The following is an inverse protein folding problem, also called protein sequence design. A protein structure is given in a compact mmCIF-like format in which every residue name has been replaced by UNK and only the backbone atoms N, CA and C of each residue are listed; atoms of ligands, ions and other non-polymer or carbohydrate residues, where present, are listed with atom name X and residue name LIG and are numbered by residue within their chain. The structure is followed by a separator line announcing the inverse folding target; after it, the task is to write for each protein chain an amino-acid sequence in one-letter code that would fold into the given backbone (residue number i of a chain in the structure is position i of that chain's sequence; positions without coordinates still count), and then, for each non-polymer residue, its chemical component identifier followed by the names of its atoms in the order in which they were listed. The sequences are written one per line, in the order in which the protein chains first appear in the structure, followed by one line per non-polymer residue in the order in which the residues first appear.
data_IF_701092428364
#
_entry.id   IF_701092428364
#
_cell.length_a   1.000
_cell.length_b   1.000
_cell.length_c   1.000
_cell.angle_alpha   90.00
_cell.angle_beta   90.00
_cell.angle_gamma   90.00
#
_symmetry.space_group_name_H-M   'P 1'
#
loop_
_entity.id
_entity.type
_entity.pdbx_description
1 polymer ?
#
# COMPACT_ATOMS: atom_id res chain seq x y z
N UNK A 1 -23.24 -76.47 -47.69
CA UNK A 1 -23.38 -75.61 -46.15
C UNK A 1 -22.62 -75.59 -45.22
N UNK A 2 -21.30 -75.05 -44.67
CA UNK A 2 -20.72 -75.29 -43.71
C UNK A 2 -20.99 -74.22 -42.71
N UNK A 3 -21.92 -74.00 -42.03
CA UNK A 3 -22.32 -73.15 -41.06
C UNK A 3 -21.06 -72.77 -39.68
N UNK A 4 -20.23 -73.48 -39.73
CA UNK A 4 -19.64 -73.75 -38.57
C UNK A 4 -18.16 -72.87 -38.69
N UNK A 5 -17.78 -72.36 -39.47
CA UNK A 5 -16.18 -71.92 -39.82
C UNK A 5 -16.89 -70.17 -39.72
N UNK A 6 -17.92 -69.98 -40.08
CA UNK A 6 -18.39 -68.31 -39.92
C UNK A 6 -18.67 -67.73 -38.22
N UNK A 7 -19.10 -69.25 -37.39
CA UNK A 7 -19.00 -68.70 -35.77
C UNK A 7 -17.77 -68.47 -35.21
N UNK A 8 -17.24 -69.28 -35.77
CA UNK A 8 -15.94 -69.66 -35.21
C UNK A 8 -15.20 -68.41 -35.57
N UNK A 9 -14.80 -67.76 -36.97
CA UNK A 9 -14.29 -66.75 -37.23
C UNK A 9 -14.68 -65.58 -36.48
N UNK A 10 -16.24 -65.05 -36.27
CA UNK A 10 -16.38 -63.83 -35.92
C UNK A 10 -16.41 -64.01 -34.08
N UNK A 11 -16.33 -64.84 -33.47
CA UNK A 11 -16.16 -64.91 -32.15
C UNK A 11 -14.55 -64.85 -31.54
N UNK A 12 -14.04 -64.86 -32.68
CA UNK A 12 -12.24 -64.73 -32.42
C UNK A 12 -12.38 -63.62 -33.01
N UNK A 13 -12.81 -62.64 -34.04
CA UNK A 13 -12.88 -61.35 -34.17
C UNK A 13 -13.20 -60.44 -32.88
N UNK A 14 -14.14 -60.83 -32.32
CA UNK A 14 -14.69 -60.46 -30.85
C UNK A 14 -14.10 -60.43 -30.23
N UNK A 15 -13.06 -61.40 -29.84
CA UNK A 15 -12.28 -61.42 -28.73
C UNK A 15 -10.31 -60.75 -29.01
N UNK A 16 -10.59 -61.04 -30.48
CA UNK A 16 -9.37 -59.99 -30.86
C UNK A 16 -9.47 -58.51 -30.73
N UNK A 17 -11.07 -58.27 -31.01
CA UNK A 17 -11.34 -56.66 -30.64
C UNK A 17 -11.49 -56.20 -28.85
N UNK A 18 -11.60 -57.16 -28.37
CA UNK A 18 -11.90 -56.74 -26.48
C UNK A 18 -10.79 -57.02 -26.26
N UNK A 19 -9.29 -58.15 -26.86
CA UNK A 19 -8.40 -58.02 -26.22
C UNK A 19 -7.27 -56.88 -27.02
N UNK A 20 -7.63 -56.27 -28.28
CA UNK A 20 -6.97 -55.19 -28.87
C UNK A 20 -7.19 -53.62 -28.51
N UNK A 21 -8.22 -53.30 -27.63
CA UNK A 21 -8.86 -52.19 -27.26
C UNK A 21 -8.35 -52.14 -25.52
N UNK A 22 -7.93 -53.08 -25.04
CA UNK A 22 -7.16 -52.97 -23.38
C UNK A 22 -5.91 -52.56 -23.05
N UNK A 23 -4.81 -51.62 -24.38
CA UNK A 23 -3.49 -51.90 -23.81
C UNK A 23 -3.43 -50.32 -24.87
N UNK A 24 -4.16 -49.31 -24.67
CA UNK A 24 -4.62 -47.92 -25.17
C UNK A 24 -4.20 -47.61 -23.79
N UNK A 25 -2.74 -47.31 -23.76
CA UNK A 25 -1.50 -47.15 -22.86
C UNK A 25 -2.48 -45.68 -22.30
N UNK A 26 -2.66 -44.94 -21.13
CA UNK A 26 -3.28 -43.75 -21.04
C UNK A 26 -1.61 -43.06 -20.54
N UNK A 27 -1.39 -42.73 -21.79
CA UNK A 27 -0.03 -41.62 -21.70
C UNK A 27 -0.24 -40.42 -21.49
N UNK A 28 -1.64 -40.35 -21.64
CA UNK A 28 -1.66 -38.12 -21.94
C UNK A 28 -1.85 -37.91 -20.67
N UNK A 29 -2.44 -38.72 -19.55
CA UNK A 29 -2.79 -38.04 -18.31
C UNK A 29 -1.40 -37.82 -17.13
N UNK A 30 -0.04 -38.53 -17.13
CA UNK A 30 0.75 -38.57 -16.55
C UNK A 30 1.61 -37.60 -17.26
N UNK A 31 1.45 -37.28 -18.62
CA UNK A 31 2.32 -35.63 -19.17
C UNK A 31 1.65 -34.52 -19.03
N UNK A 32 0.98 -34.16 -18.68
CA UNK A 32 -0.30 -33.14 -18.53
C UNK A 32 0.07 -33.04 -16.32
N UNK A 33 0.21 -33.94 -16.21
CA UNK A 33 0.66 -34.01 -14.75
C UNK A 33 1.92 -33.31 -14.27
N UNK A 34 2.85 -34.11 -14.66
CA UNK A 34 3.86 -33.69 -14.66
C UNK A 34 4.57 -32.07 -15.21
N UNK A 35 3.75 -31.53 -16.49
CA UNK A 35 3.16 -30.45 -16.85
C UNK A 35 3.03 -29.33 -15.53
N UNK A 36 2.02 -29.85 -15.30
CA UNK A 36 1.18 -29.05 -13.92
C UNK A 36 1.98 -29.12 -12.70
N UNK A 37 2.73 -29.68 -12.58
CA UNK A 37 3.91 -30.13 -11.82
C UNK A 37 4.88 -28.89 -11.86
N UNK A 38 5.51 -28.93 -12.98
CA UNK A 38 6.36 -27.97 -13.46
C UNK A 38 6.40 -26.37 -13.18
N UNK A 39 5.05 -26.03 -13.46
CA UNK A 39 4.43 -24.80 -13.94
C UNK A 39 4.08 -24.64 -12.42
N UNK A 40 3.29 -25.26 -11.60
CA UNK A 40 3.52 -24.90 -10.17
C UNK A 40 4.91 -24.42 -9.33
N UNK A 41 5.94 -25.94 -9.73
CA UNK A 41 6.98 -25.27 -8.73
C UNK A 41 7.78 -23.55 -9.68
N UNK A 42 8.03 -23.65 -10.67
CA UNK A 42 7.97 -21.85 -11.46
C UNK A 42 7.09 -20.82 -10.34
N UNK A 43 5.87 -21.05 -10.24
CA UNK A 43 5.20 -20.24 -9.67
C UNK A 43 5.45 -20.23 -8.34
N UNK A 44 5.63 -21.23 -7.65
CA UNK A 44 6.14 -21.02 -6.28
C UNK A 44 7.44 -20.49 -6.19
N UNK A 45 8.32 -20.64 -7.12
CA UNK A 45 9.73 -19.93 -6.89
C UNK A 45 9.37 -18.13 -7.31
N UNK A 46 9.17 -17.69 -7.99
CA UNK A 46 7.91 -16.81 -8.52
C UNK A 46 7.02 -15.21 -7.03
N UNK A 47 6.52 -16.44 -6.79
CA UNK A 47 5.98 -16.52 -5.72
C UNK A 47 6.75 -15.72 -4.22
N UNK A 48 7.65 -16.63 -3.61
CA UNK A 48 9.20 -15.97 -3.09
C UNK A 48 9.67 -14.47 -3.67
N UNK A 49 9.60 -14.33 -4.86
CA UNK A 49 10.27 -13.24 -5.59
C UNK A 49 9.43 -12.28 -5.13
N UNK A 50 7.86 -12.37 -5.59
CA UNK A 50 6.64 -11.34 -5.31
C UNK A 50 7.08 -10.85 -3.74
N UNK A 51 7.06 -12.32 -3.08
CA UNK A 51 6.70 -11.51 -1.29
C UNK A 51 8.03 -10.96 -0.93
N UNK A 52 9.21 -11.04 -1.52
CA UNK A 52 10.24 -9.92 -1.47
C UNK A 52 10.33 -8.63 -1.88
N UNK A 53 9.73 -8.18 -3.21
CA UNK A 53 9.49 -6.93 -3.93
C UNK A 53 8.27 -6.53 -3.21
N UNK A 54 7.25 -7.07 -2.69
CA UNK A 54 6.26 -6.52 -1.62
C UNK A 54 6.81 -5.80 -0.58
N UNK A 55 7.69 -6.59 0.28
CA UNK A 55 8.31 -6.47 1.40
C UNK A 55 8.83 -5.16 1.50
N UNK A 56 9.60 -4.92 0.34
CA UNK A 56 10.39 -4.11 -0.42
C UNK A 56 9.59 -2.63 -0.37
N UNK A 57 8.48 -2.37 -1.19
CA UNK A 57 7.80 -1.53 -1.61
C UNK A 57 6.92 -0.94 0.02
N UNK A 58 6.56 -2.20 0.48
CA UNK A 58 5.99 -1.77 2.05
C UNK A 58 7.21 -0.91 3.45
N UNK A 59 8.21 -1.41 3.13
CA UNK A 59 9.71 -0.69 3.60
C UNK A 59 9.98 0.74 2.78
N UNK A 60 9.79 0.89 2.16
CA UNK A 60 10.09 2.13 1.19
C UNK A 60 9.01 3.05 1.35
N UNK A 61 7.74 2.76 1.44
CA UNK A 61 6.73 2.96 1.78
C UNK A 61 6.40 3.52 3.11
N UNK A 62 6.95 3.07 4.45
CA UNK A 62 6.41 3.37 6.04
C UNK A 62 7.87 4.54 5.76
N UNK A 63 9.38 4.23 5.16
CA UNK A 63 9.80 5.32 5.28
C UNK A 63 9.71 6.75 4.98
N UNK A 64 8.85 6.48 3.82
CA UNK A 64 8.46 7.83 2.96
C UNK A 64 6.74 8.38 3.82
N UNK A 65 6.07 7.70 4.31
CA UNK A 65 5.22 8.02 5.55
C UNK A 65 5.89 9.04 6.68
N UNK A 66 7.03 7.98 7.32
CA UNK A 66 7.15 8.69 8.26
C UNK A 66 8.07 10.20 7.95
N UNK A 67 8.73 10.25 6.94
CA UNK A 67 9.42 11.54 6.69
C UNK A 67 8.08 12.55 6.34
N UNK A 68 7.40 12.37 5.46
CA UNK A 68 6.05 13.26 4.92
C UNK A 68 5.82 13.53 6.53
N UNK A 69 5.03 12.42 7.61
CA UNK A 69 4.71 12.85 8.90
C UNK A 69 5.36 13.93 9.38
N UNK A 70 6.77 13.53 9.55
CA UNK A 70 7.80 14.67 10.76
C UNK A 70 7.79 15.94 9.26
N UNK A 71 8.19 15.71 8.47
CA UNK A 71 7.79 16.74 7.63
C UNK A 71 7.07 18.03 7.94
N UNK A 72 5.91 17.65 7.48
CA UNK A 72 4.64 18.30 7.99
C UNK A 72 4.17 18.85 9.39
N UNK A 73 4.48 17.94 10.53
CA UNK A 73 4.68 18.75 11.65
C UNK A 73 5.85 19.68 11.96
N UNK A 74 7.11 19.74 11.25
CA UNK A 74 8.06 20.49 11.55
C UNK A 74 7.87 21.69 10.45
N UNK A 75 6.81 22.06 9.57
CA UNK A 75 6.63 22.87 8.22
C UNK A 75 7.03 24.08 8.84
N UNK A 76 6.82 24.50 9.77
CA UNK A 76 7.13 26.37 9.73
C UNK A 76 8.40 26.52 10.20
N UNK A 77 8.72 25.94 11.28
CA UNK A 77 10.38 25.61 11.58
C UNK A 77 11.47 25.09 10.33
N UNK A 78 11.40 24.34 9.50
CA UNK A 78 11.91 23.88 8.40
C UNK A 78 11.71 25.30 7.67
N UNK A 79 10.50 25.56 7.10
CA UNK A 79 10.48 27.02 6.26
C UNK A 79 11.37 28.37 6.51
N UNK A 80 12.00 28.12 7.92
CA UNK A 80 12.66 29.25 8.38
C UNK A 80 13.51 29.40 8.46
N UNK A 81 14.37 27.97 7.67
CA UNK A 81 15.67 28.02 7.43
C UNK A 81 16.10 27.44 6.33
N UNK A 82 16.52 28.19 5.63
CA UNK A 82 16.80 27.89 3.90
C UNK A 82 17.40 26.58 3.63
N UNK A 83 18.69 26.43 4.74
CA UNK A 83 19.29 25.22 4.48
C UNK A 83 18.57 23.67 5.03
N UNK A 84 17.75 23.82 5.90
CA UNK A 84 16.88 22.33 6.06
C UNK A 84 15.86 22.41 5.20
N UNK A 85 15.47 23.83 4.93
CA UNK A 85 14.48 23.71 3.44
C UNK A 85 15.36 23.06 2.48
N UNK A 86 16.29 23.26 1.88
CA UNK A 86 17.16 22.49 0.71
C UNK A 86 17.25 21.09 0.87
N UNK A 87 17.93 20.61 2.01
CA UNK A 87 18.08 19.27 3.14
C UNK A 87 16.36 18.44 2.86
N UNK A 88 15.95 18.99 3.29
CA UNK A 88 14.65 18.76 3.06
C UNK A 88 13.84 17.79 2.01
N UNK A 89 14.10 18.71 1.03
CA UNK A 89 13.52 18.72 -0.30
C UNK A 89 14.27 17.64 -0.92
N UNK A 90 15.56 17.73 -0.99
CA UNK A 90 16.64 16.18 -1.41
C UNK A 90 16.33 15.08 -0.77
N UNK A 91 15.91 14.98 0.18
CA UNK A 91 16.03 14.08 1.26
C UNK A 91 14.33 13.67 0.74
N UNK A 92 13.09 14.36 0.78
CA UNK A 92 12.03 13.90 -0.01
C UNK A 92 12.17 13.45 -1.24
N UNK A 93 12.81 14.17 -1.95
CA UNK A 93 13.13 13.34 -3.91
C UNK A 93 13.50 12.20 -3.75
N UNK A 94 14.63 11.43 -2.98
CA UNK A 94 14.67 10.37 -2.59
C UNK A 94 14.00 9.40 -2.38
N UNK A 95 12.83 10.09 -0.93
CA UNK A 95 11.85 9.22 -0.67
C UNK A 95 11.11 8.77 -1.83
N UNK A 96 10.59 9.98 -2.37
CA UNK A 96 9.67 9.47 -3.91
C UNK A 96 10.34 8.92 -4.63
N UNK A 97 11.93 8.96 -5.39
CA UNK A 97 11.93 7.66 -6.25
C UNK A 97 12.28 6.55 -5.79
N UNK A 98 12.93 6.48 -4.48
CA UNK A 98 13.14 4.86 -3.97
C UNK A 98 11.69 3.78 -4.00
N UNK A 99 10.90 5.68 -3.53
CA UNK A 99 9.45 4.61 -2.78
C UNK A 99 8.74 3.82 -4.46
N UNK A 100 8.97 5.18 -5.39
CA UNK A 100 8.31 4.85 -6.85
C UNK A 100 8.80 3.41 -7.72
N UNK A 101 10.25 3.33 -7.55
CA UNK A 101 11.13 2.55 -7.92
C UNK A 101 10.62 0.88 -7.30
N UNK A 102 10.17 0.71 -6.09
CA UNK A 102 10.41 -0.77 -5.31
C UNK A 102 9.24 -0.80 -5.54
N UNK A 103 8.09 0.22 -5.97
CA UNK A 103 6.79 -0.22 -6.14
C UNK A 103 7.10 -0.77 -7.49
N UNK A 104 7.52 -0.32 -8.32
CA UNK A 104 7.46 -0.78 -10.23
C UNK A 104 8.15 -2.09 -9.97
N UNK A 105 9.24 -2.24 -8.95
CA UNK A 105 9.49 -3.58 -9.23
C UNK A 105 8.69 -4.54 -8.69
N UNK A 106 8.43 -4.45 -7.24
CA UNK A 106 6.71 -4.99 -6.82
C UNK A 106 5.75 -5.39 -7.98
N UNK A 107 5.67 -4.36 -8.80
CA UNK A 107 4.48 -4.20 -9.96
C UNK A 107 4.64 -5.24 -10.91
N UNK A 108 6.04 -5.44 -11.45
CA UNK A 108 7.16 -6.04 -12.35
C UNK A 108 6.75 -7.58 -12.10
N UNK A 109 7.02 -8.05 -10.51
CA UNK A 109 7.06 -9.14 -10.28
C UNK A 109 5.31 -9.95 -10.38
N UNK A 110 4.60 -9.08 -10.03
CA UNK A 110 3.47 -9.44 -9.28
C UNK A 110 2.76 -10.10 -10.70
N UNK A 111 3.54 -9.28 -11.81
CA UNK A 111 2.65 -9.25 -13.27
C UNK A 111 3.14 -10.63 -14.13
N UNK A 112 4.43 -10.72 -13.39
CA UNK A 112 4.85 -12.51 -13.87
C UNK A 112 4.35 -13.53 -13.26
N UNK A 113 4.05 -13.32 -11.91
CA UNK A 113 3.65 -14.35 -11.02
C UNK A 113 2.09 -14.60 -11.34
N UNK A 114 1.09 -13.45 -11.45
CA UNK A 114 -0.04 -13.60 -12.11
C UNK A 114 0.09 -14.81 -13.27
N UNK A 115 0.62 -13.96 -14.32
CA UNK A 115 0.72 -14.91 -15.38
C UNK A 115 1.00 -16.39 -15.34
N UNK A 116 2.39 -16.70 -14.38
CA UNK A 116 2.79 -17.82 -13.71
C UNK A 116 1.34 -18.86 -13.58
N UNK A 117 0.75 -18.00 -12.03
CA UNK A 117 -0.20 -18.98 -11.67
C UNK A 117 -1.59 -19.00 -12.79
N UNK A 118 -1.54 -18.19 -13.77
CA UNK A 118 -2.93 -18.60 -14.08
C UNK A 118 -2.76 -19.95 -15.72
N UNK A 119 -1.05 -20.18 -16.11
CA UNK A 119 -1.03 -21.52 -16.74
C UNK A 119 -0.43 -22.15 -15.67
N UNK A 120 -0.60 -22.13 -14.53
CA UNK A 120 -0.69 -23.44 -13.73
C UNK A 120 -2.00 -23.79 -13.11
N UNK A 121 -2.62 -22.81 -13.00
CA UNK A 121 -4.15 -22.76 -12.76
C UNK A 121 -5.01 -24.20 -14.34
N UNK A 122 -4.83 -23.15 -15.43
CA UNK A 122 -4.66 -23.97 -16.61
C UNK A 122 -4.26 -25.62 -16.59
N UNK A 123 -3.29 -25.64 -16.54
CA UNK A 123 -2.79 -27.03 -16.41
C UNK A 123 -3.50 -27.94 -15.57
N UNK A 124 -3.42 -27.37 -14.35
CA UNK A 124 -4.38 -28.35 -13.83
C UNK A 124 -5.56 -28.59 -13.96
N UNK A 125 -6.43 -27.54 -14.42
CA UNK A 125 -7.90 -28.20 -15.12
C UNK A 125 -8.27 -28.81 -16.02
N UNK A 126 -6.81 -28.48 -17.23
CA UNK A 126 -6.82 -29.77 -18.03
C UNK A 126 -6.58 -31.23 -17.74
N UNK A 127 -5.96 -31.52 -15.97
CA UNK A 127 -6.00 -32.86 -15.90
C UNK A 127 -7.12 -32.92 -15.17
N UNK A 128 -7.45 -32.27 -14.24
CA UNK A 128 -8.65 -32.55 -13.26
C UNK A 128 -9.71 -31.21 -13.47
N UNK A 129 -10.58 -31.34 -14.49
CA UNK A 129 -12.15 -30.51 -14.72
C UNK A 129 -12.90 -30.11 -13.60
N UNK A 130 -12.94 -31.20 -12.51
CA UNK A 130 -14.01 -31.42 -11.22
C UNK A 130 -13.07 -31.06 -10.07
N UNK A 131 -11.87 -30.42 -10.02
CA UNK A 131 -11.10 -29.94 -8.87
C UNK A 131 -11.47 -28.66 -8.13
N UNK A 132 -11.87 -27.79 -9.36
CA UNK A 132 -12.24 -26.55 -8.87
C UNK A 132 -12.95 -26.04 -7.84
N UNK A 133 -14.13 -27.61 -7.62
CA UNK A 133 -15.35 -27.19 -6.57
C UNK A 133 -14.89 -28.43 -5.40
N UNK A 134 -13.75 -27.49 -4.83
CA UNK A 134 -13.61 -28.06 -3.32
C UNK A 134 -13.48 -29.63 -2.45
N UNK A 135 -14.33 -30.50 -2.94
CA UNK A 135 -14.35 -31.53 -2.37
C UNK A 135 -13.56 -32.88 -2.36
N UNK A 136 -12.63 -32.85 -3.29
CA UNK A 136 -11.43 -34.28 -3.45
C UNK A 136 -10.69 -33.82 -4.26
N UNK A 137 -9.63 -32.51 -4.28
CA UNK A 137 -8.52 -32.61 -4.74
C UNK A 137 -7.24 -33.66 -4.45
N UNK A 138 -7.25 -35.06 -5.53
CA UNK A 138 -6.31 -35.78 -5.78
C UNK A 138 -4.82 -35.32 -5.07
N UNK A 139 -4.81 -36.19 -4.48
CA UNK A 139 -3.31 -36.17 -3.71
C UNK A 139 -2.08 -35.78 -4.47
N UNK A 140 -2.25 -36.72 -5.71
CA UNK A 140 -0.92 -36.02 -6.55
C UNK A 140 -1.01 -34.53 -6.91
N UNK A 141 -1.96 -33.95 -7.31
CA UNK A 141 -2.40 -32.54 -7.22
C UNK A 141 -2.32 -31.81 -6.65
N UNK A 142 -2.72 -32.04 -5.27
CA UNK A 142 -2.91 -30.68 -4.32
C UNK A 142 -1.58 -30.05 -3.93
N UNK A 143 -0.04 -30.80 -3.81
CA UNK A 143 1.55 -29.40 -3.91
C UNK A 143 0.98 -28.82 -5.17
N UNK A 144 0.72 -28.43 -6.31
CA UNK A 144 -0.12 -27.65 -7.14
C UNK A 144 -0.67 -26.25 -6.96
N UNK A 145 -1.89 -27.41 -6.92
CA UNK A 145 -2.84 -26.69 -6.36
C UNK A 145 -2.42 -25.73 -4.51
N UNK A 146 -2.37 -25.60 -3.90
CA UNK A 146 -1.32 -25.21 -2.99
C UNK A 146 -0.60 -23.88 -3.52
N UNK A 147 0.76 -24.22 -4.48
CA UNK A 147 1.62 -23.39 -5.03
C UNK A 147 0.67 -22.14 -5.80
N UNK A 148 -0.58 -22.51 -6.64
CA UNK A 148 -1.07 -21.45 -6.80
C UNK A 148 -1.99 -20.84 -5.85
N UNK A 149 -2.64 -21.25 -4.91
CA UNK A 149 -3.53 -20.68 -3.94
C UNK A 149 -2.53 -19.82 -2.81
N UNK A 150 -1.06 -20.16 -2.72
CA UNK A 150 -0.13 -19.32 -2.78
C UNK A 150 0.30 -18.06 -3.35
N UNK A 151 0.50 -18.75 -4.42
CA UNK A 151 0.82 -17.50 -4.82
C UNK A 151 -0.21 -15.86 -5.44
N UNK A 152 -1.42 -16.87 -5.09
CA UNK A 152 -2.87 -15.79 -5.02
C UNK A 152 -2.78 -14.73 -4.19
N UNK A 153 -2.17 -15.56 -2.29
CA UNK A 153 -2.18 -14.80 -1.54
C UNK A 153 -0.84 -13.48 -1.53
N UNK A 154 0.25 -14.06 -2.32
CA UNK A 154 1.13 -13.24 -2.08
C UNK A 154 1.15 -12.04 -3.15
N UNK A 155 0.15 -12.22 -4.66
CA UNK A 155 -0.48 -11.41 -4.93
C UNK A 155 -1.13 -10.19 -4.62
N UNK A 156 -2.05 -10.58 -3.99
CA UNK A 156 -3.21 -9.55 -3.50
C UNK A 156 -2.17 -9.25 -1.77
N UNK A 157 -1.39 -9.40 -1.48
CA UNK A 157 -0.05 -8.69 -0.49
C UNK A 157 0.75 -7.61 -1.51
N UNK A 158 1.00 -8.19 -2.71
CA UNK A 158 1.48 -7.31 -3.36
C UNK A 158 0.76 -6.02 -3.91
N UNK A 159 -0.44 -6.36 -4.19
CA UNK A 159 -0.81 -5.32 -4.34
C UNK A 159 -1.48 -4.45 -3.75
N UNK A 160 -2.00 -4.75 -2.25
CA UNK A 160 -1.94 -3.77 -0.93
C UNK A 160 -0.20 -2.45 -1.19
N UNK A 161 0.62 -3.15 -0.82
CA UNK A 161 1.79 -3.03 -0.85
C UNK A 161 2.20 -1.82 -1.76
N UNK A 162 1.91 -2.19 -2.70
CA UNK A 162 2.37 -1.22 -4.32
C UNK A 162 1.33 -0.24 -3.85
N UNK A 163 0.30 -0.25 -3.21
CA UNK A 163 -0.90 0.80 -3.47
C UNK A 163 -0.79 1.54 -2.19
N UNK A 164 0.05 1.43 -0.99
CA UNK A 164 0.68 2.05 -0.03
C UNK A 164 1.68 2.89 -0.41
N UNK A 165 2.83 2.07 -1.46
CA UNK A 165 3.83 2.91 -1.61
C UNK A 165 3.95 4.19 -2.48
N UNK A 166 2.96 3.75 -3.44
CA UNK A 166 2.42 4.89 -4.28
C UNK A 166 2.03 5.94 -3.73
N UNK A 167 0.75 5.51 -2.74
CA UNK A 167 0.08 6.50 -1.87
C UNK A 167 1.00 7.77 -1.14
N UNK A 168 2.19 6.77 -0.80
CA UNK A 168 3.06 7.75 0.93
C UNK A 168 4.14 8.56 -0.09
N UNK A 169 4.42 7.67 -1.26
CA UNK A 169 5.33 8.44 -2.47
C UNK A 169 4.73 9.96 -2.55
N UNK A 170 3.21 10.00 -3.18
CA UNK A 170 2.53 11.27 -3.66
C UNK A 170 2.03 12.25 -1.80
N UNK A 171 1.90 12.02 -1.22
CA UNK A 171 2.32 11.82 0.12
C UNK A 171 3.76 12.81 0.65
N UNK A 172 4.76 12.17 0.50
CA UNK A 172 5.42 13.08 0.63
C UNK A 172 5.80 14.15 -0.48
N UNK A 173 5.53 14.08 -1.95
CA UNK A 173 5.21 15.28 -2.75
C UNK A 173 4.31 16.61 -2.31
N UNK A 174 3.14 16.33 -1.90
CA UNK A 174 2.02 16.90 -1.14
C UNK A 174 3.30 17.97 0.06
N UNK A 175 3.61 17.16 0.45
CA UNK A 175 4.51 18.04 1.87
C UNK A 175 5.68 18.84 1.63
N UNK A 176 6.18 18.24 0.27
CA UNK A 176 7.36 19.21 -0.27
C UNK A 176 6.53 20.60 -1.04
N UNK A 177 5.20 20.33 -0.90
CA UNK A 177 4.60 22.07 -1.98
C UNK A 177 3.86 22.72 -0.58
N UNK A 178 3.86 21.75 0.13
CA UNK A 178 3.38 23.03 1.56
C UNK A 178 4.79 23.08 1.92
N UNK A 179 5.90 22.54 2.03
CA UNK A 179 6.51 23.18 2.18
C UNK A 179 7.01 24.82 1.67
N UNK A 180 6.74 24.69 0.32
CA UNK A 180 7.74 25.78 -0.87
C UNK A 180 6.28 26.97 -0.19
N UNK A 181 5.05 26.42 0.01
CA UNK A 181 3.96 27.66 -0.22
C UNK A 181 4.20 28.28 1.47
N UNK A 182 4.81 27.85 2.82
CA UNK A 182 4.89 27.91 4.02
C UNK A 182 6.67 29.00 3.81
N UNK A 183 7.85 28.60 2.87
CA UNK A 183 8.37 29.01 2.19
C UNK A 183 8.06 30.94 1.86
N UNK A 184 7.11 30.61 0.93
CA UNK A 184 6.68 31.77 0.01
C UNK A 184 6.21 32.66 1.14
N UNK A 185 5.72 32.25 2.17
CA UNK A 185 4.55 33.10 2.85
C UNK A 185 5.93 33.80 4.04
N UNK A 186 6.75 32.83 4.71
CA UNK A 186 7.63 33.40 5.59
C UNK A 186 8.85 34.43 5.02
N UNK A 187 8.83 33.97 3.61
CA UNK A 187 9.42 35.41 3.14
C UNK A 187 9.10 37.07 2.80
N UNK A 188 7.47 36.24 2.60
CA UNK A 188 6.66 37.45 2.76
C UNK A 188 6.92 38.45 3.85
N UNK A 189 6.18 37.50 5.08
CA UNK A 189 5.82 38.09 6.56
C UNK A 189 7.58 39.02 7.15
N UNK A 190 8.86 38.36 6.18
CA UNK A 190 9.88 39.36 6.45
C UNK A 190 9.98 40.61 5.89
N UNK A 191 9.49 40.79 4.73
CA UNK A 191 9.46 41.95 3.82
C UNK A 191 8.68 42.95 4.89
N UNK A 192 7.20 42.14 5.09
CA UNK A 192 6.94 43.01 6.03
C UNK A 192 6.99 43.72 7.07
N UNK A 193 7.47 43.03 8.00
CA UNK A 193 8.68 43.74 8.93
C UNK A 193 9.41 44.32 8.97
N UNK A 194 10.33 44.74 7.58
CA UNK A 194 11.16 45.61 7.20
C UNK A 194 10.52 46.98 6.71
N UNK A 195 9.40 46.50 6.59
CA UNK A 195 8.67 47.97 5.85
C UNK A 195 7.78 48.72 7.35
N UNK A 196 7.38 48.00 8.10
CA UNK A 196 6.90 48.21 8.84
C UNK A 196 7.62 48.56 10.24
N UNK A 197 9.10 48.31 10.25
CA UNK A 197 10.13 48.80 11.15
C UNK A 197 10.77 50.42 10.34
N UNK A 198 10.45 51.26 9.56
CA UNK A 198 10.96 52.42 9.12
C UNK A 198 10.19 53.48 10.21
N UNK A 199 11.90 54.42 10.70
CA UNK A 199 11.09 55.06 11.74
C UNK A 199 10.21 55.78 11.55
N UNK A 200 9.02 56.00 12.69
CA UNK A 200 7.96 56.99 12.68
C UNK A 200 9.07 58.26 13.08
N UNK A 201 8.58 59.39 12.24
CA UNK A 201 9.10 60.69 12.53
C UNK A 201 9.08 61.14 14.48
N UNK A 202 9.76 61.01 15.13
CA UNK A 202 9.73 61.54 16.50
C UNK A 202 9.23 62.87 16.16
N UNK A 203 7.49 62.83 16.67
CA UNK A 203 7.19 64.42 16.92
C UNK A 203 7.87 64.17 18.01
N UNK A 204 8.83 65.81 18.36
CA UNK A 204 8.84 66.10 19.58
C UNK A 204 7.82 66.28 20.69
N UNK A 205 7.30 65.96 21.09
CA UNK A 205 6.64 66.40 22.26
C UNK A 205 7.42 66.90 23.35
N UNK A 206 7.70 68.36 23.20
CA UNK A 206 8.20 69.24 24.10
C UNK A 206 7.51 69.01 25.67
N UNK A 207 7.12 68.42 26.22
CA UNK A 207 6.08 68.53 27.57
C UNK A 207 7.42 69.08 28.74
N UNK A 208 6.82 70.08 29.79
CA UNK A 208 7.28 70.63 30.76
C UNK A 208 7.77 69.74 32.04
N UNK A 209 8.66 69.60 32.18
CA UNK A 209 9.50 69.27 34.05
C UNK A 209 8.40 69.63 34.76
N UNK A 210 8.36 68.73 35.76
CA UNK A 210 7.87 68.94 37.60
C UNK A 210 8.12 67.29 38.32
N UNK A 211 8.70 67.48 38.95
CA UNK A 211 9.76 66.70 39.87
C UNK A 211 9.00 65.60 40.49
N UNK A 212 9.74 64.49 41.66
CA UNK A 212 9.20 63.21 41.82
C UNK A 212 8.78 63.17 43.18
N UNK A 213 7.81 62.46 43.56
CA UNK A 213 7.45 61.86 45.17
C UNK A 213 7.77 60.46 45.10
N UNK A 214 8.49 60.45 46.35
CA UNK A 214 8.66 58.96 46.38
C UNK A 214 7.71 58.36 47.42
N UNK A 215 6.99 57.09 47.22
CA UNK A 215 6.78 55.85 48.28
C UNK A 215 7.17 54.57 47.71
N UNK A 216 7.79 54.10 48.67
CA UNK A 216 7.56 53.26 49.59
C UNK A 216 7.34 51.83 48.82
N UNK A 217 8.78 50.86 49.16
CA UNK A 217 8.46 49.36 49.19
C UNK A 217 6.90 48.67 50.28
N UNK A 218 6.22 47.45 49.51
CA UNK A 218 6.08 46.65 51.11
C UNK A 218 5.79 45.57 50.16
N UNK A 219 6.14 44.46 50.53
CA UNK A 219 5.79 43.03 49.79
C UNK A 219 4.63 42.24 50.32
N UNK A 220 3.83 41.49 49.44
CA UNK A 220 2.74 40.94 49.44
C UNK A 220 2.29 39.50 48.41
N UNK A 221 3.65 38.23 49.12
CA UNK A 221 2.26 37.19 48.91
C UNK A 221 1.83 36.98 47.53
N UNK A 222 2.19 35.82 46.96
CA UNK A 222 1.84 34.67 46.53
C UNK A 222 0.23 33.78 46.63
N UNK A 223 -0.53 34.29 45.98
CA UNK A 223 -1.62 33.00 45.79
C UNK A 223 -2.42 32.59 45.27
N UNK A 224 -1.85 31.06 44.80
CA UNK A 224 -2.34 30.47 43.97
C UNK A 224 -3.82 29.78 44.33
N UNK A 225 -4.41 29.65 43.33
CA UNK A 225 -6.46 29.37 43.38
C UNK A 225 -6.69 29.50 41.93
N UNK A 226 -6.99 28.65 40.94
CA UNK A 226 -7.71 27.68 41.33
C UNK A 226 -9.06 27.90 40.83
N UNK A 227 -9.36 27.53 39.35
CA UNK A 227 -10.70 27.57 38.88
C UNK A 227 -10.20 27.27 37.21
N UNK A 228 -11.19 26.13 36.94
CA UNK A 228 -12.35 25.34 36.90
C UNK A 228 -12.60 26.11 35.31
N UNK A 229 -12.82 25.37 34.08
CA UNK A 229 -13.40 25.57 33.01
C UNK A 229 -14.07 25.86 32.11
N UNK A 230 -14.15 26.04 30.95
CA UNK A 230 -14.84 24.77 30.19
C UNK A 230 -14.71 24.16 28.77
N UNK A 231 -14.24 23.13 29.34
CA UNK A 231 -14.14 22.49 27.30
C UNK A 231 -15.73 22.66 27.03
N UNK A 232 -15.72 23.49 25.37
CA UNK A 232 -16.15 24.17 24.36
C UNK A 232 -15.73 23.49 23.31
N UNK A 233 -15.62 22.32 22.90
CA UNK A 233 -15.33 21.79 21.75
C UNK A 233 -16.12 20.35 21.57
N UNK A 234 -17.41 20.44 21.33
CA UNK A 234 -18.34 18.95 20.91
C UNK A 234 -19.35 19.12 20.21
N UNK A 235 -19.31 20.35 19.57
CA UNK A 235 -21.42 20.94 18.61
C UNK A 235 -20.80 20.15 17.37
N UNK A 236 -19.40 20.55 16.75
CA UNK A 236 -19.78 20.03 15.28
C UNK A 236 -19.90 18.33 14.90
N UNK A 237 -19.66 17.68 15.83
CA UNK A 237 -19.16 16.16 15.94
C UNK A 237 -20.61 15.25 15.67
N UNK A 238 -21.32 15.96 16.63
CA UNK A 238 -22.64 15.33 17.11
C UNK A 238 -23.60 15.60 16.04
N UNK A 239 -23.62 16.65 15.38
CA UNK A 239 -24.36 16.89 14.10
C UNK A 239 -23.94 15.71 12.78
N UNK A 240 -22.68 15.81 12.79
CA UNK A 240 -22.00 15.12 11.39
C UNK A 240 -22.42 13.84 11.50
N UNK A 241 -22.36 13.08 12.92
CA UNK A 241 -23.11 11.69 13.14
C UNK A 241 -24.45 11.31 12.52
N UNK A 242 -25.58 12.53 13.25
CA UNK A 242 -26.86 12.48 12.53
C UNK A 242 -27.39 12.43 11.40
N UNK A 243 -26.61 12.92 10.93
CA UNK A 243 -26.48 13.27 9.03
C UNK A 243 -26.59 12.13 8.03
N UNK A 244 -25.21 10.85 8.69
CA UNK A 244 -25.34 10.00 8.05
C UNK A 244 -25.94 8.69 8.45
N UNK A 245 -27.06 8.67 9.89
CA UNK A 245 -27.64 7.59 10.26
C UNK A 245 -29.27 7.68 9.54
N UNK A 246 -29.41 8.63 8.98
CA UNK A 246 -30.85 9.08 8.14
C UNK A 246 -30.61 8.86 6.93
N UNK A 247 -29.57 8.63 6.48
CA UNK A 247 -29.19 7.80 4.75
C UNK A 247 -29.46 6.49 4.75
N UNK A 248 -29.68 5.86 5.59
CA UNK A 248 -29.93 4.20 5.75
C UNK A 248 -30.97 4.07 6.14
N UNK A 249 -32.01 5.02 5.99
CA UNK A 249 -33.05 4.51 6.94
C UNK A 249 -34.57 4.75 5.52
N UNK A 250 -34.03 4.86 4.31
CA UNK A 250 -34.59 5.48 3.34
C UNK A 250 -34.67 4.56 1.64
N UNK A 251 -33.68 3.71 2.27
CA UNK A 251 -33.28 2.77 0.81
C UNK A 251 -33.49 1.57 0.84
#
# INVERSE_FOLDING_TARGET
MSMLSCRVLCLLAIVLCCVGVAHADPALPSQLVEEAKTLAEETSKLKVECDNAAKAARQAANEAFVFAHVTKTNLVTIAADPNEVEKTKSEGLKFIENTTKAAEEAERVRDETITSKDKAEEAIFLVFPDAVDDETVPEEIAPSMNAVKDAERAISTANDDIGAAKLHAEEVKNVLQQLDAAVAAAKEREKEKQVESQPQPQEQRNETSLPPTNATITNGTKRNDGSSSPALLRVPLLLLLLSVLSCMAVC
#
